data_IF_579188710210
#
_entry.id   IF_579188710210
#
_cell.length_a   1.000
_cell.length_b   1.000
_cell.length_c   1.000
_cell.angle_alpha   90.00
_cell.angle_beta   90.00
_cell.angle_gamma   90.00
#
_symmetry.space_group_name_H-M   'P 1'
#
loop_
_entity.id
_entity.type
_entity.pdbx_description
1 polymer ?
#
# COMPACT_ATOMS: atom_id res chain seq x y z
N UNK A 1 -12.88 28.57 10.14
CA UNK A 1 -12.21 27.72 10.92
C UNK A 1 -12.10 26.07 10.69
N UNK A 2 -13.49 25.27 9.85
CA UNK A 2 -13.18 24.13 9.57
C UNK A 2 -12.48 23.67 8.15
N UNK A 3 -12.09 24.45 7.43
CA UNK A 3 -10.86 24.40 6.04
C UNK A 3 -9.55 25.34 6.98
N UNK A 4 -9.36 25.51 7.73
CA UNK A 4 -8.14 26.00 8.07
C UNK A 4 -6.90 24.65 8.63
N UNK A 5 -7.86 23.88 9.93
CA UNK A 5 -7.56 22.83 10.16
C UNK A 5 -6.72 22.00 9.49
N UNK A 6 -7.57 20.98 8.42
CA UNK A 6 -7.10 20.28 7.29
C UNK A 6 -5.79 21.54 6.82
N UNK A 7 -5.76 22.29 6.10
CA UNK A 7 -4.65 23.39 5.91
C UNK A 7 -3.47 23.03 6.76
N UNK A 8 -3.88 23.51 7.59
CA UNK A 8 -2.25 23.49 8.55
C UNK A 8 -1.68 22.10 9.08
N UNK A 9 -2.92 20.92 9.34
CA UNK A 9 -2.27 19.78 9.44
C UNK A 9 -1.61 19.47 8.24
N UNK A 10 -2.16 19.85 6.52
CA UNK A 10 -1.15 19.22 5.95
C UNK A 10 -0.08 19.79 5.77
N UNK A 11 0.22 21.14 5.69
CA UNK A 11 1.38 21.85 6.08
C UNK A 11 2.01 21.41 6.63
N UNK A 12 1.93 21.09 7.81
CA UNK A 12 2.65 20.49 9.16
C UNK A 12 2.90 19.38 8.47
N UNK A 13 2.20 18.12 8.33
CA UNK A 13 3.09 16.31 7.39
C UNK A 13 3.22 17.29 5.91
N UNK A 14 3.98 18.39 5.62
CA UNK A 14 4.46 18.90 4.03
C UNK A 14 5.82 18.06 3.95
N UNK A 15 6.64 18.37 5.21
CA UNK A 15 8.23 18.07 5.05
C UNK A 15 8.04 16.19 5.05
N UNK A 16 7.59 15.64 5.74
CA UNK A 16 6.96 14.20 5.51
C UNK A 16 6.65 13.62 4.13
N UNK A 17 5.50 14.76 3.32
CA UNK A 17 4.97 14.37 2.08
C UNK A 17 6.06 14.67 1.05
N UNK A 18 7.00 15.45 1.34
CA UNK A 18 8.09 16.42 0.69
C UNK A 18 9.20 15.04 0.09
N UNK A 19 9.92 14.30 1.19
CA UNK A 19 10.32 13.35 1.21
C UNK A 19 10.19 11.99 0.26
N UNK A 20 8.38 11.78 0.21
CA UNK A 20 7.98 10.95 -0.13
C UNK A 20 7.68 11.26 -2.03
N UNK A 21 7.35 12.57 -2.35
CA UNK A 21 7.07 13.11 -3.49
C UNK A 21 8.22 13.04 -4.12
N UNK A 22 9.56 13.09 -3.90
CA UNK A 22 10.51 13.64 -4.52
C UNK A 22 11.52 12.71 -4.75
N UNK A 23 10.30 11.32 -4.63
CA UNK A 23 11.34 10.51 -4.60
C UNK A 23 11.45 9.71 -6.10
N UNK A 24 12.43 8.98 -6.95
CA UNK A 24 12.53 9.39 -8.58
C UNK A 24 11.32 8.56 -8.65
N UNK A 25 10.85 7.67 -8.68
CA UNK A 25 9.82 7.06 -9.05
C UNK A 25 8.50 7.76 -8.82
N UNK A 26 8.23 8.96 -8.17
CA UNK A 26 6.92 9.36 -8.23
C UNK A 26 7.17 10.64 -8.83
N UNK A 27 8.35 11.40 -8.89
CA UNK A 27 8.43 12.22 -9.91
C UNK A 27 8.34 11.59 -11.81
N UNK A 28 9.10 10.41 -11.98
CA UNK A 28 9.11 10.25 -13.13
C UNK A 28 7.49 9.59 -13.28
N UNK A 29 6.61 8.69 -12.23
CA UNK A 29 5.49 8.38 -12.85
C UNK A 29 4.67 9.54 -12.80
N UNK A 30 4.63 11.32 -11.89
CA UNK A 30 3.67 12.54 -12.45
C UNK A 30 4.42 12.61 -13.98
N UNK A 31 5.41 13.05 -14.58
CA UNK A 31 5.84 13.39 -15.85
C UNK A 31 4.91 12.12 -16.70
N UNK A 32 5.19 10.84 -16.70
CA UNK A 32 4.62 9.97 -17.31
C UNK A 32 2.94 10.20 -17.45
N UNK A 33 2.43 10.29 -16.37
CA UNK A 33 0.89 10.77 -15.97
C UNK A 33 0.33 11.97 -16.88
N UNK A 34 1.60 12.81 -16.67
CA UNK A 34 0.78 14.24 -17.46
C UNK A 34 1.53 14.12 -19.09
N UNK A 35 2.38 13.36 -19.16
CA UNK A 35 3.04 13.26 -20.55
C UNK A 35 2.37 13.95 -21.81
N UNK A 36 0.94 13.43 -21.99
CA UNK A 36 0.17 14.22 -23.16
C UNK A 36 0.01 15.24 -23.38
N UNK A 37 -0.45 15.83 -22.26
CA UNK A 37 -0.59 17.39 -21.94
C UNK A 37 0.68 18.16 -22.00
N UNK A 38 1.76 17.70 -21.87
CA UNK A 38 2.98 18.15 -21.75
C UNK A 38 2.92 18.10 -23.56
N UNK A 39 3.14 17.17 -24.29
CA UNK A 39 3.28 17.12 -25.00
C UNK A 39 2.46 17.97 -26.45
N UNK A 40 0.94 18.39 -25.77
CA UNK A 40 0.29 18.96 -26.73
C UNK A 40 0.01 20.65 -25.90
N UNK A 41 0.75 21.15 -25.17
CA UNK A 41 0.96 22.24 -24.53
C UNK A 41 2.11 23.13 -24.67
N UNK A 42 2.72 22.02 -24.73
CA UNK A 42 4.57 22.61 -24.82
C UNK A 42 4.70 23.39 -26.20
N UNK A 43 4.93 24.45 -26.54
CA UNK A 43 5.32 25.32 -27.64
C UNK A 43 6.76 25.04 -28.18
N UNK A 44 6.50 24.78 -29.44
CA UNK A 44 7.44 23.87 -30.01
C UNK A 44 7.66 22.31 -30.22
N UNK A 45 7.18 21.64 -29.58
CA UNK A 45 6.98 20.40 -29.65
C UNK A 45 5.56 20.12 -30.34
N UNK A 46 4.28 20.93 -29.69
CA UNK A 46 3.37 20.70 -30.35
C UNK A 46 3.27 21.15 -31.78
N UNK A 47 3.70 22.09 -32.13
CA UNK A 47 3.76 22.26 -34.00
C UNK A 47 4.54 21.58 -34.99
N UNK A 48 5.11 20.66 -33.95
CA UNK A 48 5.47 19.32 -35.16
C UNK A 48 4.73 17.98 -35.08
N UNK A 49 3.23 18.18 -33.90
CA UNK A 49 2.47 16.96 -34.22
C UNK A 49 1.87 17.23 -35.46
N UNK A 50 1.63 15.63 -35.96
CA UNK A 50 0.94 15.11 -36.86
C UNK A 50 -0.75 15.97 -36.30
N UNK A 51 -1.40 16.42 -37.16
CA UNK A 51 -2.99 17.08 -37.03
C UNK A 51 -3.81 16.22 -37.82
N UNK A 52 -4.58 16.00 -37.30
CA UNK A 52 -5.91 15.14 -37.94
C UNK A 52 -7.00 16.25 -37.95
N UNK A 53 -6.79 17.22 -37.36
CA UNK A 53 -7.50 18.12 -37.08
C UNK A 53 -7.98 19.89 -38.02
N UNK A 54 -9.49 19.54 -38.69
CA UNK A 54 -9.79 20.25 -39.59
C UNK A 54 -9.32 22.09 -39.38
N UNK A 55 -9.61 22.56 -38.06
CA UNK A 55 -9.08 23.74 -37.58
C UNK A 55 -7.33 23.63 -37.57
N UNK A 56 -6.21 22.89 -38.20
CA UNK A 56 -4.78 22.95 -38.59
C UNK A 56 -4.35 22.87 -37.61
N UNK A 57 -4.85 23.64 -35.66
CA UNK A 57 -3.98 23.51 -34.67
C UNK A 57 -4.16 22.71 -33.97
N UNK A 58 -2.25 22.02 -34.09
CA UNK A 58 -2.24 20.75 -32.75
C UNK A 58 -1.41 21.22 -31.74
N UNK A 59 -2.01 22.29 -30.68
CA UNK A 59 -1.55 22.70 -29.83
C UNK A 59 -2.94 22.35 -28.76
N UNK A 60 -4.34 22.38 -29.66
CA UNK A 60 -5.57 22.10 -29.17
C UNK A 60 -5.84 20.61 -28.84
N UNK A 61 -6.57 20.25 -27.93
CA UNK A 61 -7.36 19.24 -27.76
C UNK A 61 -8.35 19.28 -28.77
N UNK A 62 -8.67 17.86 -29.10
CA UNK A 62 -9.59 17.68 -29.82
C UNK A 62 -10.98 16.94 -29.07
N UNK A 63 -11.85 16.83 -29.49
CA UNK A 63 -13.10 17.14 -28.59
C UNK A 63 -13.31 15.86 -27.75
N UNK A 64 -12.76 14.43 -28.49
CA UNK A 64 -12.83 13.28 -28.59
C UNK A 64 -11.39 12.85 -27.44
N UNK A 65 -10.45 13.69 -27.57
CA UNK A 65 -8.88 13.92 -26.47
C UNK A 65 -9.70 14.59 -25.12
N UNK A 66 -10.60 15.03 -25.13
CA UNK A 66 -11.56 15.87 -23.99
C UNK A 66 -12.40 14.82 -23.19
N UNK A 67 -12.97 14.40 -24.03
CA UNK A 67 -14.10 13.03 -23.97
C UNK A 67 -13.35 11.93 -22.85
N UNK A 68 -11.93 11.53 -23.37
CA UNK A 68 -11.08 10.34 -22.65
C UNK A 68 -10.99 11.07 -21.19
N UNK A 69 -10.74 12.29 -21.77
CA UNK A 69 -10.01 12.91 -20.18
C UNK A 69 -11.13 12.89 -18.80
N UNK A 70 -12.28 13.40 -19.27
CA UNK A 70 -13.15 13.50 -18.67
C UNK A 70 -13.71 12.07 -18.23
N UNK A 71 -13.58 10.71 -19.19
CA UNK A 71 -13.90 9.30 -18.62
C UNK A 71 -12.60 9.43 -17.83
N UNK A 72 -11.58 9.72 -17.83
CA UNK A 72 -10.20 9.19 -17.04
C UNK A 72 -10.92 10.06 -15.66
N UNK A 73 -11.32 10.97 -15.62
CA UNK A 73 -11.85 11.62 -14.00
C UNK A 73 -12.75 11.15 -13.42
N UNK A 74 -13.99 10.79 -14.39
CA UNK A 74 -15.07 9.82 -13.65
C UNK A 74 -14.49 8.51 -13.35
N UNK A 75 -13.65 7.77 -14.02
CA UNK A 75 -13.31 6.04 -13.53
C UNK A 75 -12.16 6.25 -12.32
N UNK A 76 -11.40 7.55 -12.28
CA UNK A 76 -10.57 8.08 -11.07
C UNK A 76 -10.96 8.06 -9.75
N UNK A 77 -12.33 9.24 -10.12
CA UNK A 77 -13.21 9.45 -9.34
C UNK A 77 -13.79 8.17 -8.39
N UNK A 78 -14.55 7.23 -8.90
CA UNK A 78 -15.16 5.89 -8.61
C UNK A 78 -14.29 4.95 -8.06
N UNK A 79 -12.94 4.94 -8.65
CA UNK A 79 -12.25 3.91 -7.88
C UNK A 79 -11.28 4.46 -6.89
N UNK A 80 -11.30 5.69 -6.90
CA UNK A 80 -11.01 6.31 -5.38
C UNK A 80 -11.72 6.25 -4.61
N UNK A 81 -13.03 6.36 -4.85
CA UNK A 81 -14.11 6.47 -3.49
C UNK A 81 -13.74 5.27 -2.49
N UNK A 82 -13.30 4.11 -3.01
CA UNK A 82 -12.94 3.09 -2.32
C UNK A 82 -11.37 2.97 -1.58
N UNK A 83 -10.91 3.71 -2.12
CA UNK A 83 -9.35 3.88 -1.25
C UNK A 83 -9.46 4.36 0.06
N UNK A 84 -8.71 3.64 0.70
CA UNK A 84 -8.27 3.31 2.42
C UNK A 84 -7.53 4.29 2.94
N UNK A 85 -6.20 4.88 1.58
CA UNK A 85 -4.82 4.94 2.07
C UNK A 85 -4.45 5.45 0.86
N UNK A 86 -3.80 7.36 1.01
CA UNK A 86 -3.29 7.70 -0.17
C UNK A 86 -1.99 7.10 -0.87
N UNK A 87 -1.40 6.33 -0.46
CA UNK A 87 -0.78 5.43 -1.17
C UNK A 87 -1.38 4.97 -2.80
N UNK A 88 -2.64 4.23 -2.16
CA UNK A 88 -3.71 3.45 -2.60
C UNK A 88 -4.25 4.33 -3.82
N UNK A 89 -4.57 6.01 -3.30
CA UNK A 89 -5.33 7.01 -4.31
C UNK A 89 -4.42 7.70 -5.12
N UNK A 90 -3.27 7.37 -5.27
CA UNK A 90 -1.97 8.41 -5.34
C UNK A 90 -1.82 6.90 -6.78
N UNK A 91 -1.76 5.89 -5.97
CA UNK A 91 -1.24 4.57 -7.41
C UNK A 91 -2.40 4.27 -8.10
N UNK A 92 -3.35 4.87 -7.79
CA UNK A 92 -4.59 4.39 -8.95
C UNK A 92 -4.89 6.07 -9.76
N UNK A 93 -4.58 6.77 -9.55
CA UNK A 93 -4.25 8.07 -10.40
C UNK A 93 -3.06 7.67 -11.33
N UNK A 94 -2.17 7.79 -10.64
CA UNK A 94 -0.82 7.23 -11.77
C UNK A 94 -1.24 6.17 -12.78
N UNK A 95 -1.79 5.10 -12.03
CA UNK A 95 -2.16 4.13 -12.90
C UNK A 95 -2.76 4.10 -14.18
N UNK A 96 -4.40 4.64 -14.23
CA UNK A 96 -5.22 5.50 -14.91
C UNK A 96 -4.93 5.96 -15.66
N UNK A 97 -4.34 7.10 -15.54
CA UNK A 97 -3.38 8.27 -16.01
C UNK A 97 -2.63 8.16 -16.99
N UNK A 98 -1.86 6.67 -16.47
CA UNK A 98 -0.47 6.22 -17.68
C UNK A 98 -1.88 5.45 -18.41
N UNK A 99 -2.71 4.54 -18.31
CA UNK A 99 -3.63 3.69 -19.45
C UNK A 99 -3.66 4.86 -20.45
N UNK A 100 -4.95 5.77 -19.47
CA UNK A 100 -4.96 7.37 -20.92
C UNK A 100 -4.44 7.89 -21.69
N UNK A 101 -3.35 8.10 -21.12
CA UNK A 101 -1.99 8.29 -21.82
C UNK A 101 -1.59 7.93 -23.16
N UNK A 102 -1.82 6.57 -22.61
CA UNK A 102 -1.50 5.33 -23.51
C UNK A 102 -2.49 4.90 -24.96
N UNK A 103 -3.91 5.28 -24.61
CA UNK A 103 -4.92 6.08 -25.72
C UNK A 103 -4.41 6.98 -26.11
N UNK A 104 -4.34 7.74 -25.26
CA UNK A 104 -4.61 9.47 -26.57
C UNK A 104 -3.15 9.65 -27.44
N UNK A 105 -2.35 8.85 -27.08
CA UNK A 105 -0.81 8.53 -28.18
C UNK A 105 -0.82 7.36 -29.39
N UNK A 106 -1.81 6.38 -29.21
CA UNK A 106 -2.11 5.57 -30.11
C UNK A 106 -3.19 6.76 -30.78
N UNK A 107 -4.06 7.22 -30.49
CA UNK A 107 -5.01 7.76 -31.48
C UNK A 107 -4.33 9.40 -32.09
N UNK A 108 -2.97 9.79 -31.13
CA UNK A 108 -2.53 10.89 -32.08
C UNK A 108 -1.93 10.31 -33.17
N UNK A 109 -0.67 9.31 -32.70
CA UNK A 109 -0.21 8.87 -34.29
C UNK A 109 0.48 7.35 -33.33
N UNK A 110 0.16 6.27 -33.83
CA UNK A 110 0.63 4.59 -33.56
C UNK A 110 2.06 4.70 -33.09
N UNK A 111 3.05 5.45 -33.80
CA UNK A 111 4.18 5.89 -33.50
C UNK A 111 4.60 5.93 -32.21
N UNK A 112 4.01 7.51 -31.76
CA UNK A 112 4.12 7.99 -29.99
C UNK A 112 3.62 6.87 -28.92
N UNK A 113 2.38 6.50 -29.66
CA UNK A 113 1.71 4.97 -28.96
C UNK A 113 2.57 4.05 -28.61
N UNK A 114 3.28 3.67 -29.55
CA UNK A 114 4.39 2.81 -29.14
C UNK A 114 5.36 3.11 -28.54
N UNK A 115 5.85 4.33 -28.89
CA UNK A 115 7.18 4.32 -27.87
C UNK A 115 6.79 4.74 -26.19
N UNK A 116 5.43 5.39 -26.45
CA UNK A 116 5.01 5.58 -24.70
C UNK A 116 4.55 4.13 -24.13
N UNK A 117 4.28 2.71 -25.10
CA UNK A 117 4.11 2.26 -24.49
C UNK A 117 5.36 1.63 -23.58
N UNK A 118 6.50 1.28 -24.88
CA UNK A 118 7.25 0.56 -24.39
C UNK A 118 8.43 1.90 -23.25
N UNK A 119 8.23 2.87 -23.26
CA UNK A 119 8.57 3.54 -21.60
C UNK A 119 7.71 3.44 -20.64
N UNK A 120 6.40 2.84 -20.93
CA UNK A 120 5.68 2.10 -19.40
C UNK A 120 6.34 0.78 -19.16
N UNK A 121 6.77 0.12 -19.83
CA UNK A 121 6.84 -1.46 -19.69
C UNK A 121 8.61 -1.25 -18.80
N UNK A 122 9.45 -0.16 -19.54
CA UNK A 122 10.40 0.49 -19.23
C UNK A 122 10.40 0.57 -17.19
N UNK A 123 9.76 1.68 -17.75
CA UNK A 123 9.33 2.17 -16.21
C UNK A 123 9.11 1.00 -15.17
N UNK A 124 8.15 0.17 -15.45
CA UNK A 124 7.75 -0.93 -14.89
C UNK A 124 8.74 -1.65 -14.51
N UNK A 125 9.68 -1.78 -15.46
CA UNK A 125 10.47 -3.28 -14.78
C UNK A 125 11.29 -2.57 -13.95
N UNK A 126 12.65 -1.15 -14.61
CA UNK A 126 13.18 -0.41 -13.74
C UNK A 126 12.61 0.61 -12.61
N UNK A 127 11.65 0.72 -12.14
CA UNK A 127 11.43 1.81 -11.16
C UNK A 127 10.06 0.71 -10.56
N UNK A 128 10.55 0.43 -9.67
CA UNK A 128 9.45 -0.22 -8.44
C UNK A 128 8.84 0.60 -7.66
N UNK A 129 7.87 0.99 -7.40
CA UNK A 129 6.94 1.50 -6.68
C UNK A 129 8.13 0.89 -5.25
N UNK A 130 8.06 2.43 -3.89
CA UNK A 130 9.24 2.68 -2.71
C UNK A 130 7.99 1.58 -1.96
N UNK A 131 8.76 0.92 -0.97
CA UNK A 131 8.21 0.38 0.60
C UNK A 131 7.74 1.45 1.19
N UNK A 132 6.85 1.23 2.38
CA UNK A 132 7.00 2.15 3.49
C UNK A 132 8.13 1.95 4.19
N UNK A 133 8.27 3.59 4.77
CA UNK A 133 9.50 4.10 5.36
C UNK A 133 9.04 4.62 6.16
N UNK A 134 8.75 4.60 6.36
CA UNK A 134 7.52 5.41 8.03
C UNK A 134 8.36 4.81 9.47
N UNK A 135 8.14 5.22 10.31
CA UNK A 135 8.16 5.05 11.80
C UNK A 135 7.81 3.40 12.18
N UNK A 136 7.90 2.38 12.39
CA UNK A 136 7.33 1.19 12.93
C UNK A 136 7.76 0.22 13.50
N UNK A 137 7.53 -0.45 14.49
CA UNK A 137 7.74 -1.04 15.63
C UNK A 137 7.38 -2.51 15.26
N UNK A 138 8.10 -3.35 14.12
CA UNK A 138 7.64 -4.39 13.68
C UNK A 138 8.82 -5.42 13.53
N UNK A 139 9.04 -6.08 13.87
CA UNK A 139 10.07 -7.69 13.70
C UNK A 139 9.52 -8.34 12.53
N UNK A 140 10.78 -8.06 11.61
CA UNK A 140 10.88 -9.18 10.67
C UNK A 140 11.30 -10.24 10.68
N UNK A 141 10.04 -11.26 10.50
CA UNK A 141 10.62 -12.39 10.31
C UNK A 141 11.20 -13.53 8.85
N UNK A 142 12.28 -14.59 8.80
CA UNK A 142 12.64 -14.90 8.68
C UNK A 142 11.92 -16.22 8.14
N UNK A 143 12.39 -17.22 7.00
CA UNK A 143 11.78 -18.76 7.31
C UNK A 143 12.51 -19.59 8.35
N UNK A 144 13.54 -19.49 9.00
CA UNK A 144 13.79 -20.36 9.84
C UNK A 144 13.51 -19.10 11.37
N UNK A 145 13.53 -18.19 11.25
CA UNK A 145 12.94 -17.36 12.54
C UNK A 145 11.52 -17.17 13.24
N UNK A 146 10.82 -17.29 12.57
CA UNK A 146 9.57 -17.67 12.86
C UNK A 146 9.29 -18.56 14.11
N UNK A 147 9.34 -19.23 13.73
CA UNK A 147 8.87 -20.50 14.99
C UNK A 147 9.53 -20.11 16.20
N UNK A 148 10.83 -20.51 16.10
CA UNK A 148 11.67 -20.24 16.82
C UNK A 148 10.94 -18.82 18.53
N UNK A 149 10.77 -17.59 17.53
CA UNK A 149 10.27 -16.88 18.01
C UNK A 149 8.95 -16.44 18.58
N UNK A 150 7.98 -17.05 17.89
CA UNK A 150 6.59 -17.74 18.34
C UNK A 150 6.52 -18.58 19.40
N UNK A 151 7.77 -19.78 19.37
CA UNK A 151 7.09 -20.08 20.32
C UNK A 151 8.38 -20.05 22.04
N UNK A 152 9.27 -19.06 21.75
CA UNK A 152 9.94 -18.39 22.58
C UNK A 152 9.43 -17.93 24.41
N UNK A 153 8.53 -16.96 23.56
CA UNK A 153 7.43 -17.07 25.03
C UNK A 153 6.36 -16.71 24.83
N UNK A 154 5.50 -17.96 25.06
CA UNK A 154 4.05 -18.57 24.77
C UNK A 154 3.07 -17.35 25.83
N UNK A 155 3.74 -16.18 26.25
CA UNK A 155 3.22 -15.19 26.94
C UNK A 155 3.06 -14.24 26.14
N UNK A 156 3.72 -14.28 25.03
CA UNK A 156 3.88 -12.60 24.36
C UNK A 156 2.49 -13.13 23.39
N UNK A 157 1.64 -12.10 23.14
CA UNK A 157 0.69 -12.38 21.85
C UNK A 157 1.01 -11.73 20.77
N UNK A 158 1.38 -12.51 19.67
CA UNK A 158 1.87 -11.71 18.24
C UNK A 158 0.72 -11.69 17.11
N UNK A 159 0.92 -10.37 16.67
CA UNK A 159 0.08 -9.92 15.41
C UNK A 159 1.24 -9.93 14.07
N UNK A 160 1.24 -11.19 13.25
CA UNK A 160 1.65 -11.53 11.86
C UNK A 160 1.22 -11.34 10.92
N UNK A 161 1.32 -9.92 10.18
CA UNK A 161 1.47 -9.73 8.67
C UNK A 161 1.98 -10.66 7.64
N UNK A 162 1.48 -11.77 6.81
CA UNK A 162 2.29 -12.41 5.67
C UNK A 162 1.95 -11.84 4.68
N UNK A 163 2.82 -10.92 4.08
CA UNK A 163 2.93 -10.32 2.77
C UNK A 163 3.58 -10.69 1.54
N UNK A 164 3.23 -10.07 0.43
CA UNK A 164 4.48 -9.83 -0.42
C UNK A 164 4.72 -9.00 -1.17
N UNK A 165 5.70 -8.89 -1.40
CA UNK A 165 6.30 -6.99 -2.00
C UNK A 165 5.51 -6.83 -3.34
N UNK A 166 5.10 -7.97 -4.25
CA UNK A 166 4.13 -7.57 -5.15
C UNK A 166 2.89 -7.28 -5.30
N UNK A 167 2.37 -7.28 -3.94
CA UNK A 167 0.83 -7.00 -3.83
C UNK A 167 0.97 -5.43 -3.82
N UNK A 168 0.08 -5.10 -4.35
CA UNK A 168 -0.22 -3.67 -3.76
C UNK A 168 -1.15 -3.23 -2.91
N UNK A 169 -1.79 -4.60 -2.65
CA UNK A 169 -2.85 -4.62 -1.47
C UNK A 169 -2.05 -4.32 0.16
N UNK A 170 -0.63 -5.22 -0.47
CA UNK A 170 0.13 -5.53 0.97
C UNK A 170 0.89 -3.97 0.88
N UNK A 171 1.11 -2.93 0.31
CA UNK A 171 1.81 -2.20 -0.07
C UNK A 171 0.52 -0.70 0.25
N UNK A 172 -0.76 -0.93 0.51
CA UNK A 172 -1.74 0.28 0.62
C UNK A 172 -1.75 -0.43 2.44
N UNK A 173 -1.67 -1.39 2.56
CA UNK A 173 -1.64 -1.74 4.25
C UNK A 173 -0.43 -1.05 5.01
N UNK A 174 0.30 -1.35 4.67
CA UNK A 174 1.48 -1.14 5.16
C UNK A 174 1.71 0.09 5.96
N UNK A 175 1.30 1.26 5.83
CA UNK A 175 0.98 2.10 6.44
C UNK A 175 0.16 2.34 8.10
N UNK A 176 -1.13 1.80 7.77
CA UNK A 176 -1.99 0.91 8.73
C UNK A 176 -1.75 0.16 9.67
N UNK A 177 -0.65 -0.75 9.33
CA UNK A 177 -0.36 -1.75 10.34
C UNK A 177 0.82 -1.23 10.72
N UNK A 178 1.56 -0.31 10.30
CA UNK A 178 2.62 0.74 10.92
C UNK A 178 2.37 1.12 12.29
N UNK A 179 1.28 1.98 11.69
CA UNK A 179 0.50 2.38 12.67
C UNK A 179 -0.26 2.20 14.20
N UNK A 180 -0.44 0.86 13.78
CA UNK A 180 -1.37 -0.17 15.02
C UNK A 180 -0.07 -0.41 15.24
N UNK A 181 1.49 -1.02 15.14
CA UNK A 181 2.51 -1.67 15.77
C UNK A 181 2.86 -0.19 16.65
N UNK A 182 2.89 1.11 16.19
CA UNK A 182 3.39 2.22 17.05
C UNK A 182 2.77 2.25 18.26
N UNK A 183 1.13 2.42 18.26
CA UNK A 183 -0.13 2.48 18.69
C UNK A 183 -0.01 1.25 19.89
N UNK A 184 0.14 -0.22 19.73
CA UNK A 184 -0.41 -1.05 20.49
C UNK A 184 0.43 -2.00 21.04
N UNK A 185 2.07 -1.28 20.31
CA UNK A 185 3.21 -2.39 20.83
C UNK A 185 3.53 -2.71 22.42
N UNK A 186 3.91 -3.20 22.81
CA UNK A 186 4.59 -3.66 24.32
C UNK A 186 4.72 -4.67 24.33
N UNK A 187 5.47 -4.96 25.80
CA UNK A 187 6.29 -6.12 26.38
C UNK A 187 5.25 -7.58 25.99
N UNK A 188 4.39 -7.77 26.21
CA UNK A 188 2.80 -8.83 26.01
C UNK A 188 1.87 -9.01 24.61
N UNK A 189 2.65 -7.92 23.81
CA UNK A 189 2.18 -7.98 22.47
C UNK A 189 2.38 -7.14 21.48
N UNK A 190 3.34 -7.97 20.72
CA UNK A 190 4.03 -7.49 19.48
C UNK A 190 3.33 -7.64 17.94
N UNK A 191 4.24 -6.65 17.32
CA UNK A 191 3.97 -7.27 15.61
C UNK A 191 5.24 -7.26 15.23
N UNK A 192 4.42 -8.48 13.93
CA UNK A 192 5.70 -8.97 12.98
C UNK A 192 5.12 -8.98 11.65
N UNK A 193 6.36 -8.99 10.76
CA UNK A 193 5.84 -9.45 9.16
C UNK A 193 6.86 -10.71 8.15
N UNK A 194 6.15 -11.33 7.54
CA UNK A 194 7.20 -12.14 6.98
C UNK A 194 6.64 -12.10 5.65
N UNK A 195 8.00 -12.15 4.93
CA UNK A 195 7.26 -12.03 3.23
C UNK A 195 7.25 -13.49 3.01
N UNK A 196 6.09 -13.77 2.75
CA UNK A 196 6.09 -15.09 1.70
C UNK A 196 5.99 -15.02 0.63
N UNK A 197 6.43 -14.32 -0.22
CA UNK A 197 6.24 -13.71 -1.87
C UNK A 197 8.12 -14.37 -1.79
N UNK A 198 8.96 -14.23 -0.62
CA UNK A 198 10.45 -14.30 -0.44
C UNK A 198 9.94 -16.10 -0.39
N UNK A 199 9.36 -16.79 0.93
CA UNK A 199 9.66 -17.73 1.64
C UNK A 199 8.33 -18.50 1.29
N UNK A 200 8.62 -19.49 0.36
CA UNK A 200 7.35 -20.04 0.10
C UNK A 200 7.12 -21.12 0.45
N UNK A 201 7.80 -21.48 1.94
CA UNK A 201 7.91 -23.04 2.78
C UNK A 201 7.15 -22.12 3.50
N UNK A 202 7.44 -21.30 4.01
CA UNK A 202 5.96 -20.30 4.77
C UNK A 202 4.71 -20.00 4.50
N UNK A 203 4.61 -20.17 3.31
CA UNK A 203 3.60 -19.56 2.74
C UNK A 203 2.48 -21.11 2.76
N UNK A 204 3.20 -22.24 2.40
CA UNK A 204 3.01 -23.33 2.19
C UNK A 204 2.75 -24.13 4.09
N UNK A 205 3.12 -23.61 4.94
CA UNK A 205 2.82 -23.98 6.20
C UNK A 205 1.56 -23.46 6.83
N UNK A 206 1.93 -21.82 6.67
CA UNK A 206 0.43 -21.50 6.99
C UNK A 206 -0.42 -20.98 6.25
N UNK A 207 -0.30 -22.21 5.22
CA UNK A 207 -1.24 -22.32 4.20
C UNK A 207 -1.90 -21.01 3.43
N UNK A 208 -1.47 -19.80 3.33
CA UNK A 208 -1.51 -18.37 2.65
C UNK A 208 -1.11 -18.89 1.50
N UNK A 209 -2.00 -18.62 0.58
CA UNK A 209 -1.63 -18.57 -1.22
C UNK A 209 -1.22 -17.38 -1.90
N UNK A 210 -0.11 -17.40 -2.02
CA UNK A 210 0.52 -15.78 -2.87
C UNK A 210 -0.05 -16.16 -4.36
N UNK A 211 -1.42 -16.52 -4.60
CA UNK A 211 -1.95 -16.07 -5.55
C UNK A 211 -2.13 -14.99 -5.88
N UNK A 212 -1.83 -14.07 -6.91
CA UNK A 212 -2.77 -12.65 -7.58
C UNK A 212 -4.58 -13.24 -7.22
N UNK A 213 -4.69 -13.88 -7.82
CA UNK A 213 -6.44 -14.23 -7.68
C UNK A 213 -6.48 -14.42 -6.25
N UNK A 214 -6.16 -15.51 -5.38
CA UNK A 214 -6.43 -15.98 -4.25
C UNK A 214 -7.02 -14.47 -3.61
N UNK A 215 -7.02 -13.29 -3.31
CA UNK A 215 -7.29 -12.38 -2.51
C UNK A 215 -6.94 -12.74 -1.20
N UNK A 216 -6.03 -13.39 -0.78
CA UNK A 216 -5.55 -14.17 0.37
C UNK A 216 -4.77 -12.88 0.97
N UNK A 217 -3.59 -12.26 0.55
CA UNK A 217 -2.45 -11.21 0.48
C UNK A 217 -3.35 -9.55 0.74
N UNK A 218 -3.30 -8.83 2.25
CA UNK A 218 -2.11 -9.40 3.11
C UNK A 218 -2.81 -10.43 4.06
N UNK A 219 -2.61 -11.31 4.87
CA UNK A 219 -3.08 -12.16 5.89
C UNK A 219 -2.74 -11.88 6.99
N UNK A 220 -3.52 -11.24 8.17
CA UNK A 220 -3.36 -10.75 9.23
C UNK A 220 -3.77 -12.02 10.05
N UNK A 221 -2.78 -12.45 10.97
CA UNK A 221 -2.94 -13.52 12.14
C UNK A 221 -2.39 -13.04 13.01
N UNK A 222 -3.59 -13.95 14.76
CA UNK A 222 -2.98 -13.47 15.29
C UNK A 222 -2.40 -14.68 16.35
N UNK A 223 -1.41 -14.92 17.03
CA UNK A 223 -0.82 -16.11 17.73
C UNK A 223 -0.82 -15.63 19.36
N UNK A 224 -1.48 -16.72 19.84
CA UNK A 224 -1.29 -16.73 21.41
C UNK A 224 -0.73 -17.96 21.80
N UNK A 225 0.40 -18.21 22.82
CA UNK A 225 1.06 -19.15 22.96
C UNK A 225 1.04 -20.05 22.23
N UNK A 226 2.16 -19.54 20.75
CA UNK A 226 2.32 -19.89 19.82
C UNK A 226 1.78 -20.79 19.09
N UNK A 227 0.14 -20.54 19.09
CA UNK A 227 -0.95 -21.09 18.37
C UNK A 227 -1.50 -19.74 18.06
N UNK A 228 -2.02 -20.13 16.29
CA UNK A 228 -3.22 -19.60 15.79
C UNK A 228 -4.47 -19.47 16.50
N UNK A 229 -5.19 -18.32 16.45
CA UNK A 229 -5.93 -18.16 17.44
C UNK A 229 -7.28 -17.56 16.16
N UNK A 230 -6.73 -16.50 15.63
CA UNK A 230 -7.92 -15.77 14.48
C UNK A 230 -6.78 -15.45 12.77
N UNK A 231 -7.48 -15.27 12.12
CA UNK A 231 -7.10 -14.88 11.01
C UNK A 231 -7.91 -13.93 10.24
N UNK A 232 -7.24 -13.17 8.93
CA UNK A 232 -7.68 -12.01 8.47
C UNK A 232 -7.33 -11.94 6.99
N UNK A 233 -8.32 -12.02 6.18
CA UNK A 233 -9.07 -12.28 5.69
C UNK A 233 -9.45 -13.91 6.31
N UNK A 234 -10.84 -13.95 6.02
CA UNK A 234 -11.19 -15.62 6.68
C UNK A 234 -11.02 -16.75 5.36
N UNK A 235 -10.55 -17.79 5.72
CA UNK A 235 -10.78 -18.55 4.02
C UNK A 235 -11.59 -19.53 4.58
N UNK A 236 -12.46 -19.65 3.24
CA UNK A 236 -13.52 -20.64 3.39
C UNK A 236 -13.04 -21.89 2.96
N UNK A 237 -13.45 -23.32 3.45
CA UNK A 237 -12.97 -24.82 2.82
C UNK A 237 -12.57 -24.50 1.67
N UNK A 238 -13.04 -24.12 0.71
CA UNK A 238 -12.78 -24.35 -0.48
C UNK A 238 -11.14 -23.45 -1.10
N UNK A 239 -10.61 -22.90 0.13
CA UNK A 239 -9.32 -22.16 -0.41
C UNK A 239 -9.44 -20.45 -0.67
N UNK A 240 -10.97 -20.02 -0.44
CA UNK A 240 -11.60 -19.13 -1.22
C UNK A 240 -11.48 -17.98 -0.04
N UNK A 241 -10.43 -16.70 -0.02
CA UNK A 241 -10.38 -16.06 0.89
C UNK A 241 -12.15 -14.75 0.80
N UNK A 242 -12.50 -14.59 1.55
CA UNK A 242 -13.34 -13.88 2.04
C UNK A 242 -12.95 -12.27 2.16
N UNK A 243 -13.77 -11.61 1.32
CA UNK A 243 -13.37 -10.58 1.51
C UNK A 243 -13.29 -9.61 2.33
N UNK A 244 -12.59 -8.88 2.45
CA UNK A 244 -12.61 -8.03 3.57
C UNK A 244 -11.69 -6.80 3.98
N UNK A 245 -12.05 -5.82 4.56
CA UNK A 245 -11.71 -4.63 4.37
C UNK A 245 -10.47 -4.12 5.53
N UNK A 246 -8.84 -3.71 5.13
CA UNK A 246 -8.35 -3.58 6.23
C UNK A 246 -8.18 -1.81 6.39
N UNK A 247 -9.13 -1.77 7.22
CA UNK A 247 -9.22 -0.63 7.83
C UNK A 247 -8.76 -0.54 9.45
N UNK A 248 -8.19 0.73 10.14
CA UNK A 248 -7.62 0.62 11.31
C UNK A 248 -9.16 0.49 12.13
N UNK A 249 -10.05 0.65 12.01
CA UNK A 249 -11.38 0.55 12.93
C UNK A 249 -11.51 -0.95 13.26
N UNK A 250 -11.66 -1.83 11.65
CA UNK A 250 -11.84 -3.10 11.17
C UNK A 250 -10.36 -4.04 11.94
N UNK A 251 -9.61 -3.88 11.98
CA UNK A 251 -8.31 -4.50 13.01
C UNK A 251 -8.59 -4.30 14.21
N UNK A 252 -8.74 -2.91 14.69
CA UNK A 252 -9.07 -2.85 15.94
C UNK A 252 -10.09 -3.29 16.75
N UNK A 253 -10.82 -3.52 16.02
CA UNK A 253 -12.64 -4.22 16.78
C UNK A 253 -12.49 -5.98 16.54
N UNK A 254 -12.25 -6.13 15.60
CA UNK A 254 -12.14 -8.08 14.91
C UNK A 254 -11.04 -8.50 15.61
N UNK A 255 -9.87 -7.83 16.21
CA UNK A 255 -8.57 -8.57 16.78
C UNK A 255 -8.88 -8.31 18.16
N UNK A 256 -9.93 -7.33 18.54
CA UNK A 256 -10.30 -6.85 20.24
C UNK A 256 -8.73 -6.41 20.55
N UNK A 257 -8.03 -5.48 19.51
CA UNK A 257 -6.97 -4.81 20.26
C UNK A 257 -7.07 -4.19 21.10
N UNK A 258 -7.80 -3.29 21.59
CA UNK A 258 -7.96 -2.64 23.24
C UNK A 258 -7.69 -3.76 24.07
N UNK A 259 -8.59 -4.63 24.48
CA UNK A 259 -8.38 -5.57 25.39
C UNK A 259 -7.05 -6.49 25.31
N UNK A 260 -6.55 -7.02 24.31
CA UNK A 260 -5.38 -7.48 24.23
C UNK A 260 -4.53 -6.61 24.40
N UNK A 261 -4.46 -5.21 23.95
CA UNK A 261 -2.94 -4.70 24.99
C UNK A 261 -3.31 -4.21 26.45
N UNK A 262 -4.61 -3.92 26.82
CA UNK A 262 -4.60 -3.71 28.49
C UNK A 262 -4.04 -4.78 29.09
N UNK A 263 -4.65 -6.27 28.74
CA UNK A 263 -4.01 -7.41 29.23
C UNK A 263 -2.85 -7.84 29.05
N UNK A 264 -1.64 -6.97 27.69
CA UNK A 264 -0.49 -7.42 27.72
C UNK A 264 0.21 -6.33 28.62
N UNK A 265 -0.50 -5.39 29.04
CA UNK A 265 0.51 -4.36 29.70
C UNK A 265 -0.02 -4.39 31.44
N UNK A 266 -0.75 -5.09 31.74
CA UNK A 266 -1.36 -5.52 32.93
C UNK A 266 -0.26 -6.64 33.14
N UNK A 267 0.00 -7.90 32.47
CA UNK A 267 0.84 -9.17 32.70
C UNK A 267 2.30 -8.41 32.77
N UNK A 268 2.74 -7.11 31.83
CA UNK A 268 4.66 -6.52 32.10
C UNK A 268 4.35 -6.10 33.31
N UNK A 269 2.98 -5.32 34.00
CA UNK A 269 3.13 -4.66 35.07
C UNK A 269 3.70 -5.44 36.17
N UNK A 270 2.98 -6.35 36.48
CA UNK A 270 3.13 -7.17 37.64
C UNK A 270 4.38 -7.91 37.76
N UNK A 271 5.21 -8.01 36.40
CA UNK A 271 6.58 -8.75 36.51
C UNK A 271 7.59 -8.05 36.38
N UNK A 272 7.21 -6.34 36.41
CA UNK A 272 8.59 -5.40 36.58
C UNK A 272 8.40 -5.30 38.61
N UNK A 273 7.10 -5.48 39.02
CA UNK A 273 7.21 -5.10 40.39
C UNK A 273 7.12 -6.45 41.38
N UNK A 274 7.62 -8.07 40.86
CA UNK A 274 7.77 -8.99 41.15
C UNK A 274 9.35 -9.35 41.27
N UNK A 275 10.13 -8.57 40.04
CA UNK A 275 11.24 -8.76 39.89
C UNK A 275 12.19 -7.53 40.81
N UNK A 276 11.42 -6.53 41.30
CA UNK A 276 11.94 -5.42 42.00
C UNK A 276 11.68 -6.30 43.44
N UNK A 277 10.95 -6.87 43.68
CA UNK A 277 10.55 -7.42 45.07
C UNK A 277 11.80 -8.69 45.19
N UNK A 278 12.01 -9.52 44.64
CA UNK A 278 13.19 -10.35 44.34
C UNK A 278 14.60 -9.65 43.82
N UNK A 279 14.94 -8.25 43.75
CA UNK A 279 16.27 -7.50 44.03
C UNK A 279 16.72 -7.01 44.88
N UNK A 280 15.22 -6.70 45.75
CA UNK A 280 15.06 -6.11 47.47
C UNK A 280 15.26 -6.91 48.11
N UNK A 281 15.82 -8.14 48.41
CA UNK A 281 15.56 -9.23 48.75
C UNK A 281 16.99 -9.56 48.89
#
# INVERSE_FOLDING_TARGET
MALLTPLFAFLYHLPQVYKWLLKPYYIASLFMSVAFLLVRKTPGICEHLSTQREDGNPCDFDWREVEILMFLSAIVMMKNRRAITVEQHVGNIILFSKVANVILFFRLDIRMGLLYLTLCIVFLMTCKPPLYMGPEYIKYFSDKTIDEELERDSRVTWIVEFFANWSPECQSFASVYADLSLKYNCAGLKFGKVDIGRYSEVSKKYKVSTSPLSKQLPSLVLFQGGKEVMRRPQVDKKGRAVSWSFTEENIIREFNLNELYQKSKKLSKSRGERSENLISR
#
